data_IF_561751857421
#
_entry.id   IF_561751857421
#
_cell.length_a   1.000
_cell.length_b   1.000
_cell.length_c   1.000
_cell.angle_alpha   90.00
_cell.angle_beta   90.00
_cell.angle_gamma   90.00
#
_symmetry.space_group_name_H-M   'P 1'
#
loop_
_entity.id
_entity.type
_entity.pdbx_description
1 polymer ?
#
# COMPACT_ATOMS: atom_id res chain seq x y z
N UNK A 1 32.57 -17.95 21.48
CA UNK A 1 31.37 -17.94 22.60
C UNK A 1 30.56 -16.65 21.79
N UNK A 2 29.47 -17.07 21.72
CA UNK A 2 28.01 -16.42 20.51
C UNK A 2 27.98 -15.03 21.41
N UNK A 3 27.97 -13.82 20.85
CA UNK A 3 27.79 -12.67 20.89
C UNK A 3 27.06 -11.93 19.41
N UNK A 4 26.56 -12.55 18.69
CA UNK A 4 26.27 -11.36 17.35
C UNK A 4 24.85 -11.75 17.39
N UNK A 5 24.33 -12.06 17.94
CA UNK A 5 22.35 -12.34 17.74
C UNK A 5 21.76 -11.88 18.67
N UNK A 6 21.77 -10.47 18.21
CA UNK A 6 20.59 -9.64 19.05
C UNK A 6 20.05 -8.45 18.10
N UNK A 7 19.44 -8.86 17.27
CA UNK A 7 18.63 -8.33 15.98
C UNK A 7 17.70 -8.87 16.35
N UNK A 8 16.06 -7.77 17.24
CA UNK A 8 15.26 -8.21 16.97
C UNK A 8 14.92 -6.72 17.95
N UNK A 9 15.36 -5.55 17.36
CA UNK A 9 14.63 -4.46 18.09
C UNK A 9 12.84 -4.20 17.87
N UNK A 10 12.65 -4.20 19.29
CA UNK A 10 11.25 -4.16 19.26
C UNK A 10 10.45 -3.52 18.52
N UNK A 11 9.32 -3.96 18.22
CA UNK A 11 8.06 -3.71 17.39
C UNK A 11 7.96 -2.27 17.86
N UNK A 12 7.76 -1.09 16.79
CA UNK A 12 7.11 0.08 17.05
C UNK A 12 5.93 0.27 16.71
N UNK A 13 5.18 0.83 17.62
CA UNK A 13 3.83 1.28 17.51
C UNK A 13 3.57 2.16 16.40
N UNK A 14 2.25 2.04 15.39
CA UNK A 14 2.56 3.31 14.48
C UNK A 14 1.05 4.10 14.93
N UNK A 15 1.71 5.06 15.61
CA UNK A 15 0.44 6.37 15.44
C UNK A 15 0.80 7.02 14.76
N UNK A 16 -0.32 7.17 13.46
CA UNK A 16 -0.49 7.98 13.02
C UNK A 16 -0.15 9.81 13.43
N UNK A 17 0.86 9.99 13.67
CA UNK A 17 1.18 11.38 13.83
C UNK A 17 2.63 11.70 13.84
N UNK A 18 2.69 12.33 12.87
CA UNK A 18 4.24 13.16 12.56
C UNK A 18 5.81 12.35 12.28
N UNK A 19 6.06 12.34 11.28
CA UNK A 19 7.19 11.80 11.11
C UNK A 19 7.98 10.86 11.61
N UNK A 20 8.25 9.77 10.79
CA UNK A 20 10.13 9.51 10.47
C UNK A 20 10.17 8.03 9.52
N UNK A 21 10.75 8.08 8.86
CA UNK A 21 12.35 7.44 8.06
C UNK A 21 11.47 6.07 7.59
N UNK A 22 11.54 5.70 6.28
CA UNK A 22 11.85 5.41 5.63
C UNK A 22 12.65 3.62 5.66
N UNK A 23 11.22 2.83 6.19
CA UNK A 23 11.48 1.41 6.14
C UNK A 23 10.63 1.17 5.15
N UNK A 24 11.26 0.04 3.87
CA UNK A 24 10.62 -0.58 2.99
C UNK A 24 9.25 -0.91 3.59
N UNK A 25 8.31 -0.54 2.86
CA UNK A 25 6.62 -0.69 3.42
C UNK A 25 6.53 -1.69 2.38
N UNK A 26 6.76 -3.06 2.95
CA UNK A 26 6.43 -4.03 1.70
C UNK A 26 4.74 -4.12 2.07
N UNK A 27 4.49 -3.87 0.42
CA UNK A 27 2.50 -3.56 0.53
C UNK A 27 2.27 -4.71 0.80
N UNK A 28 2.28 -6.18 0.89
CA UNK A 28 1.95 -7.17 2.13
C UNK A 28 1.38 -6.84 3.17
N UNK A 29 2.29 -6.10 4.21
CA UNK A 29 2.62 -6.27 5.74
C UNK A 29 1.14 -4.96 5.60
N UNK A 30 0.57 -4.40 4.68
CA UNK A 30 -0.51 -2.86 4.82
C UNK A 30 -1.95 -3.88 5.37
N UNK A 31 -2.84 -3.13 6.52
CA UNK A 31 -3.73 -3.96 6.88
C UNK A 31 -4.79 -3.93 5.86
N UNK A 32 -5.51 -5.14 5.58
CA UNK A 32 -5.84 -5.54 4.34
C UNK A 32 -7.32 -4.25 4.07
N UNK A 33 -7.84 -3.61 4.90
CA UNK A 33 -8.68 -2.84 5.07
C UNK A 33 -7.99 -1.59 4.65
N UNK A 34 -7.02 -1.18 4.75
CA UNK A 34 -6.21 -0.02 4.63
C UNK A 34 -6.41 0.10 2.56
N UNK A 35 -5.47 -1.20 2.80
CA UNK A 35 -5.27 -1.37 1.11
C UNK A 35 -6.75 -1.14 0.13
N UNK A 36 -7.53 -1.92 0.85
CA UNK A 36 -9.33 -1.70 -0.03
C UNK A 36 -9.47 0.03 0.63
N UNK A 37 -8.98 0.65 1.17
CA UNK A 37 -9.75 1.69 0.96
C UNK A 37 -9.02 2.88 -0.17
N UNK A 38 -7.78 2.18 -0.02
CA UNK A 38 -6.80 2.99 -0.82
C UNK A 38 -7.22 2.81 -2.43
N UNK A 39 -7.29 1.05 -2.86
CA UNK A 39 -8.25 0.81 -4.28
C UNK A 39 -9.32 1.62 -4.43
N UNK A 40 -10.39 1.82 -3.43
CA UNK A 40 -11.48 2.52 -3.62
C UNK A 40 -11.64 3.97 -4.09
N UNK A 41 -10.61 4.43 -3.28
CA UNK A 41 -10.13 6.14 -3.56
C UNK A 41 -9.31 6.22 -5.28
N UNK A 42 -8.42 5.29 -5.03
CA UNK A 42 -8.05 5.30 -6.26
C UNK A 42 -9.01 5.18 -7.94
N UNK A 43 -9.91 3.92 -7.65
CA UNK A 43 -11.16 3.80 -8.35
C UNK A 43 -12.18 4.57 -8.32
N UNK A 44 -12.73 5.89 -7.46
CA UNK A 44 -13.17 6.73 -7.56
C UNK A 44 -12.65 7.75 -8.50
N UNK A 45 -11.05 8.34 -7.96
CA UNK A 45 -10.22 9.41 -8.92
C UNK A 45 -10.35 8.90 -10.24
N UNK A 46 -10.01 7.80 -10.37
CA UNK A 46 -9.97 7.34 -12.05
C UNK A 46 -11.19 7.42 -12.45
N UNK A 47 -12.64 7.08 -12.26
CA UNK A 47 -13.88 7.49 -13.04
C UNK A 47 -13.83 8.83 -12.94
N UNK A 48 -13.87 9.58 -11.99
CA UNK A 48 -13.69 10.73 -11.94
C UNK A 48 -13.00 11.64 -13.11
N UNK A 49 -11.61 11.46 -12.90
CA UNK A 49 -11.06 11.66 -14.18
C UNK A 49 -11.32 11.19 -15.72
N UNK A 50 -12.05 9.82 -15.99
CA UNK A 50 -12.30 9.75 -16.86
C UNK A 50 -13.67 10.44 -17.14
N UNK A 51 -14.84 10.64 -16.19
CA UNK A 51 -15.68 11.59 -16.60
C UNK A 51 -15.70 13.05 -17.03
N UNK A 52 -14.32 13.68 -16.25
CA UNK A 52 -13.89 14.76 -17.12
C UNK A 52 -13.03 14.70 -18.57
N UNK A 53 -13.02 14.07 -19.02
CA UNK A 53 -12.01 13.57 -20.22
C UNK A 53 -10.51 13.67 -20.40
N UNK A 54 -10.01 13.20 -18.97
CA UNK A 54 -9.03 13.56 -18.87
C UNK A 54 -8.29 12.06 -19.01
N UNK A 55 -8.25 11.79 -19.71
CA UNK A 55 -8.10 10.10 -20.24
C UNK A 55 -6.02 9.51 -20.05
N UNK A 56 -5.74 10.22 -19.65
CA UNK A 56 -3.87 10.39 -19.53
C UNK A 56 -3.80 9.59 -18.40
N UNK A 57 -4.63 10.49 -17.39
CA UNK A 57 -4.57 9.98 -16.00
C UNK A 57 -5.46 9.51 -15.95
N UNK A 58 -6.24 9.42 -15.96
CA UNK A 58 -7.33 8.06 -15.81
C UNK A 58 -6.46 6.50 -16.40
N UNK A 59 -5.40 6.62 -17.36
CA UNK A 59 -4.80 5.45 -17.74
C UNK A 59 -3.60 5.58 -16.58
N UNK A 60 -3.42 6.45 -16.15
CA UNK A 60 -2.05 6.48 -15.26
C UNK A 60 -2.31 5.69 -13.73
N UNK A 61 -3.66 5.73 -13.05
CA UNK A 61 -4.46 5.43 -12.41
C UNK A 61 -5.17 4.26 -12.30
N UNK A 62 -5.53 3.87 -13.50
CA UNK A 62 -5.83 1.81 -13.97
C UNK A 62 -4.48 1.23 -13.41
N UNK A 63 -3.06 1.99 -13.96
CA UNK A 63 -2.46 1.43 -13.91
C UNK A 63 -1.48 1.08 -12.18
N UNK A 64 -2.04 1.59 -11.48
CA UNK A 64 -1.89 2.02 -9.99
C UNK A 64 -2.58 1.05 -9.10
N UNK A 65 -4.56 1.13 -10.09
CA UNK A 65 -5.23 0.16 -9.83
C UNK A 65 -4.76 -1.44 -9.40
N UNK A 66 -4.16 -1.55 -10.58
CA UNK A 66 -3.77 -2.97 -10.99
C UNK A 66 -2.71 -3.58 -10.56
N UNK A 67 -1.52 -2.64 -10.19
CA UNK A 67 -0.93 -2.88 -8.88
C UNK A 67 -1.05 -3.52 -7.36
N UNK A 68 -2.15 -2.16 -7.47
CA UNK A 68 -2.66 -2.81 -5.62
C UNK A 68 -3.44 -3.94 -5.43
N UNK A 69 -4.13 -3.93 -6.33
CA UNK A 69 -5.26 -5.45 -6.53
C UNK A 69 -4.17 -6.55 -6.73
N UNK A 70 -2.74 -6.40 -7.69
CA UNK A 70 -1.81 -7.41 -7.93
C UNK A 70 -1.60 -7.98 -5.81
N UNK A 71 -1.55 -7.32 -5.34
CA UNK A 71 -0.62 -6.70 -3.83
C UNK A 71 -1.80 -7.54 -3.31
N UNK A 72 -3.12 -6.82 -3.27
CA UNK A 72 -4.21 -7.09 -2.82
C UNK A 72 -4.57 -8.98 -2.70
N UNK A 73 -3.92 -9.44 -3.55
CA UNK A 73 -4.53 -11.00 -4.31
C UNK A 73 -2.92 -11.69 -3.26
N UNK A 74 -1.88 -11.02 -3.49
CA UNK A 74 -0.62 -11.88 -3.03
C UNK A 74 -0.62 -11.89 -1.78
N UNK A 75 -1.41 -10.91 -0.74
CA UNK A 75 -1.68 -10.68 0.60
C UNK A 75 -3.01 -11.78 0.72
N UNK A 76 -3.59 -12.07 0.06
CA UNK A 76 -4.85 -13.17 0.50
C UNK A 76 -4.32 -14.55 0.26
N UNK A 77 -3.31 -14.67 -0.44
CA UNK A 77 -2.95 -16.17 -1.12
C UNK A 77 -2.11 -16.33 0.24
N UNK A 78 -1.09 -15.42 0.86
CA UNK A 78 -0.17 -15.56 1.90
C UNK A 78 -1.01 -15.56 3.33
N UNK A 79 -1.87 -15.64 3.69
CA UNK A 79 -2.54 -15.83 4.77
C UNK A 79 -3.82 -17.07 5.10
#
# INVERSE_FOLDING_TARGET
>A
TDRVKVLAESKPEYNANGAEQEKLLDPAMLPRDELARMIKQIEKEMKDAAKAMEFEKAAALRDQLIELRGIEEVAKLKA
#
